data_IF_277242977006
#
_entry.id   IF_277242977006
#
_cell.length_a   1.000
_cell.length_b   1.000
_cell.length_c   1.000
_cell.angle_alpha   90.00
_cell.angle_beta   90.00
_cell.angle_gamma   90.00
#
_symmetry.space_group_name_H-M   'P 1'
#
loop_
_entity.id
_entity.type
_entity.pdbx_description
1 polymer ?
#
# COMPACT_ATOMS: atom_id res chain seq x y z
N UNK A 1 35.59 -22.31 12.93
CA UNK A 1 35.83 -21.72 14.48
C UNK A 1 34.47 -20.80 14.14
N UNK A 2 33.95 -20.81 15.16
CA UNK A 2 33.02 -19.78 16.08
C UNK A 2 31.75 -19.44 15.09
N UNK A 3 30.46 -20.11 15.37
CA UNK A 3 29.55 -19.36 15.02
C UNK A 3 29.06 -18.57 15.55
N UNK A 4 28.64 -16.98 15.09
CA UNK A 4 28.05 -15.63 15.76
C UNK A 4 26.61 -16.04 15.48
N UNK A 5 26.44 -16.34 17.00
CA UNK A 5 25.17 -16.26 17.63
C UNK A 5 24.62 -14.58 17.19
N UNK A 6 23.66 -14.83 16.16
CA UNK A 6 23.05 -13.24 15.82
C UNK A 6 22.46 -13.09 16.46
N UNK A 7 23.16 -12.08 17.22
CA UNK A 7 22.20 -10.61 18.27
C UNK A 7 21.11 -10.56 17.91
N UNK A 8 19.78 -10.73 18.66
CA UNK A 8 18.75 -11.14 18.57
C UNK A 8 18.82 -8.86 18.30
N UNK A 9 17.83 -8.69 17.62
CA UNK A 9 17.88 -6.94 17.48
C UNK A 9 17.03 -6.21 18.15
N UNK A 10 17.89 -5.74 19.04
CA UNK A 10 17.04 -5.11 19.89
C UNK A 10 16.27 -3.47 19.50
N UNK A 11 15.70 -3.78 18.53
CA UNK A 11 14.74 -2.26 17.56
C UNK A 11 13.73 -1.95 19.40
N UNK A 12 13.44 -1.10 19.38
CA UNK A 12 12.49 -0.70 20.52
C UNK A 12 11.33 0.42 19.22
N UNK A 13 9.88 0.70 19.18
CA UNK A 13 9.29 1.06 18.40
C UNK A 13 8.22 2.06 19.30
N UNK A 14 8.10 2.95 18.64
CA UNK A 14 7.20 4.25 19.29
C UNK A 14 6.02 4.55 18.40
N UNK A 15 4.97 4.76 18.26
CA UNK A 15 4.03 5.07 18.11
C UNK A 15 3.95 6.69 17.54
N UNK A 16 3.48 7.19 16.51
CA UNK A 16 4.05 8.83 16.41
C UNK A 16 2.66 9.00 16.16
N UNK A 17 1.82 9.53 16.77
CA UNK A 17 0.21 9.71 16.74
C UNK A 17 -0.07 11.44 16.03
N UNK A 18 1.38 12.08 16.69
CA UNK A 18 1.23 13.25 15.83
C UNK A 18 1.76 13.88 14.36
N UNK A 19 2.14 12.20 13.79
CA UNK A 19 2.20 12.12 12.40
C UNK A 19 0.94 11.99 11.36
N UNK A 20 0.15 12.85 11.02
CA UNK A 20 -1.16 12.87 10.08
C UNK A 20 -0.45 12.59 9.09
N UNK A 21 -1.31 11.73 8.19
CA UNK A 21 -1.42 11.42 6.87
C UNK A 21 -2.72 12.37 6.08
N UNK A 22 -2.46 13.25 5.96
CA UNK A 22 -3.17 14.62 5.45
C UNK A 22 -4.07 14.40 3.75
N UNK A 23 -2.87 12.95 3.28
CA UNK A 23 -3.79 12.87 1.79
C UNK A 23 -4.88 11.96 2.21
N UNK A 24 -5.03 11.38 3.37
CA UNK A 24 -6.09 10.23 3.68
C UNK A 24 -7.24 11.06 4.44
N UNK A 25 -7.12 12.49 4.73
CA UNK A 25 -8.08 13.21 5.24
C UNK A 25 -8.62 14.26 4.95
N UNK A 26 -8.23 15.00 3.59
CA UNK A 26 -8.32 15.60 2.53
C UNK A 26 -9.96 15.61 2.88
N UNK A 27 -11.17 16.43 2.19
CA UNK A 27 -12.14 16.24 1.99
C UNK A 27 -12.47 15.51 0.68
N UNK A 28 -11.97 16.29 -0.49
CA UNK A 28 -11.81 15.29 -1.69
C UNK A 28 -11.26 13.85 -1.92
N UNK A 29 -10.33 13.67 -0.77
CA UNK A 29 -9.79 12.05 -0.97
C UNK A 29 -10.86 11.55 -0.38
N UNK A 30 -11.10 11.85 0.70
CA UNK A 30 -12.51 11.02 1.73
C UNK A 30 -13.66 10.83 0.82
N UNK A 31 -14.34 11.67 0.12
CA UNK A 31 -14.88 11.46 -0.90
C UNK A 31 -15.24 10.77 -1.53
N UNK A 32 -13.77 11.00 -2.29
CA UNK A 32 -13.40 9.22 -3.48
C UNK A 32 -13.08 8.05 -2.58
N UNK A 33 -12.64 8.07 -1.90
CA UNK A 33 -12.34 6.95 -1.05
C UNK A 33 -13.87 6.01 -0.31
N UNK A 34 -14.46 7.10 0.01
CA UNK A 34 -15.77 6.75 0.68
C UNK A 34 -16.78 6.04 -0.62
N UNK A 35 -16.87 6.91 -2.36
CA UNK A 35 -17.21 6.07 -3.40
C UNK A 35 -16.66 4.83 -4.10
N UNK A 36 -15.36 4.89 -3.61
CA UNK A 36 -14.70 3.53 -3.90
C UNK A 36 -14.67 2.38 -2.95
N UNK A 37 -15.67 2.63 -1.69
CA UNK A 37 -15.61 1.41 -1.03
C UNK A 37 -14.80 1.38 0.00
N UNK A 38 -13.44 2.65 0.06
CA UNK A 38 -12.06 2.11 0.75
C UNK A 38 -12.43 3.04 2.21
N UNK A 39 -13.34 4.06 2.33
CA UNK A 39 -13.19 4.35 3.62
C UNK A 39 -14.02 3.58 5.11
N UNK A 40 -12.56 4.39 6.03
CA UNK A 40 -12.95 3.42 6.86
C UNK A 40 -12.45 1.75 7.27
N UNK A 41 -11.68 1.44 6.12
CA UNK A 41 -11.00 0.19 5.89
C UNK A 41 -9.40 0.65 5.83
N UNK A 42 -9.14 1.89 4.63
CA UNK A 42 -7.65 1.87 4.33
C UNK A 42 -7.29 3.04 5.53
N UNK A 43 -6.31 2.88 6.26
CA UNK A 43 -5.68 3.26 7.46
C UNK A 43 -4.42 3.90 6.84
N UNK A 44 -3.38 5.01 7.50
CA UNK A 44 -1.73 4.81 8.05
C UNK A 44 -1.69 5.36 9.27
N UNK A 45 -0.43 4.93 9.54
CA UNK A 45 -0.04 4.91 10.69
C UNK A 45 1.40 5.08 10.56
N UNK A 46 2.43 6.05 11.64
CA UNK A 46 3.50 5.94 11.75
C UNK A 46 4.25 5.56 13.08
N UNK A 47 5.61 4.23 12.67
CA UNK A 47 6.16 4.34 14.22
C UNK A 47 7.60 4.63 13.72
N UNK A 48 8.51 5.63 15.45
CA UNK A 48 9.76 5.26 15.08
C UNK A 48 10.36 4.57 15.70
N UNK A 49 11.57 4.43 15.30
CA UNK A 49 12.09 3.51 15.94
C UNK A 49 13.84 3.90 16.18
N UNK A 50 14.61 3.08 16.85
CA UNK A 50 15.83 3.58 18.02
C UNK A 50 17.30 3.14 17.14
N UNK A 51 16.88 1.74 16.34
CA UNK A 51 18.65 1.14 15.89
C UNK A 51 18.56 1.79 14.39
N UNK A 52 19.52 1.69 13.56
CA UNK A 52 19.92 1.49 12.87
C UNK A 52 19.36 0.42 11.76
N UNK A 53 18.61 0.29 10.31
CA UNK A 53 18.05 0.01 9.15
C UNK A 53 18.74 -0.66 8.52
N UNK A 54 18.55 -1.86 7.89
CA UNK A 54 19.39 -2.50 6.57
C UNK A 54 18.27 -3.23 6.14
N UNK A 55 18.11 -3.28 5.08
CA UNK A 55 17.04 -3.73 4.09
C UNK A 55 17.05 -5.05 4.06
N UNK A 56 18.50 -5.58 3.95
CA UNK A 56 18.72 -7.24 4.19
C UNK A 56 18.53 -8.15 5.57
N UNK A 57 18.05 -7.01 6.87
CA UNK A 57 17.29 -7.80 7.82
C UNK A 57 16.63 -7.26 7.68
N UNK A 58 15.59 -6.96 6.80
CA UNK A 58 14.27 -6.62 7.04
C UNK A 58 13.27 -8.18 8.17
N UNK A 59 13.67 -9.20 8.00
CA UNK A 59 13.21 -10.00 8.78
C UNK A 59 12.81 -10.19 9.65
N UNK A 60 14.60 -9.70 10.63
CA UNK A 60 14.44 -9.38 11.99
C UNK A 60 13.96 -8.51 13.02
N UNK A 61 13.77 -7.14 11.63
CA UNK A 61 13.19 -5.94 11.93
C UNK A 61 11.49 -6.04 11.70
N UNK A 62 11.41 -6.47 11.24
CA UNK A 62 9.41 -6.93 11.25
C UNK A 62 8.89 -8.07 12.05
N UNK A 63 10.37 -9.18 12.63
CA UNK A 63 9.42 -9.78 13.49
C UNK A 63 9.83 -9.30 15.26
N UNK A 64 10.79 -8.22 15.07
CA UNK A 64 10.69 -7.11 16.83
C UNK A 64 9.76 -6.12 16.23
N UNK A 65 9.24 -5.40 15.41
CA UNK A 65 8.30 -4.85 15.10
C UNK A 65 7.04 -5.23 15.32
N UNK A 66 6.36 -6.47 14.97
CA UNK A 66 5.25 -7.05 15.90
C UNK A 66 5.43 -8.01 16.84
N UNK A 67 6.58 -8.06 17.50
CA UNK A 67 6.62 -8.22 19.25
C UNK A 67 6.75 -6.58 20.03
N UNK A 68 7.09 -5.79 19.59
CA UNK A 68 7.11 -4.84 20.16
C UNK A 68 5.82 -4.65 21.19
N UNK A 69 5.74 -3.81 22.28
CA UNK A 69 4.24 -3.97 22.98
C UNK A 69 3.84 -2.50 22.54
N UNK A 70 4.36 -1.65 22.08
CA UNK A 70 4.23 -0.38 21.52
C UNK A 70 3.27 -0.63 19.90
N UNK A 71 3.81 -1.58 19.22
CA UNK A 71 3.39 -2.08 18.60
C UNK A 71 1.66 -2.79 18.30
N UNK A 72 2.19 -3.51 19.41
CA UNK A 72 0.89 -4.14 20.01
C UNK A 72 -0.73 -3.38 19.93
N UNK A 73 0.11 -2.21 21.01
CA UNK A 73 -0.83 -1.82 21.76
C UNK A 73 -1.89 -0.58 20.81
N UNK A 74 -0.54 -0.27 19.34
CA UNK A 74 -1.20 0.77 18.78
C UNK A 74 -1.46 0.56 17.25
N UNK A 75 -1.03 -0.40 16.67
CA UNK A 75 -0.59 -0.90 15.73
C UNK A 75 -1.89 -1.59 15.31
N UNK A 76 -2.94 -0.74 14.03
CA UNK A 76 -4.86 -1.25 13.51
C UNK A 76 -4.51 -1.92 12.72
N UNK A 77 -5.79 -2.92 12.99
CA UNK A 77 -6.47 -3.73 11.93
C UNK A 77 -8.23 -3.94 12.05
N UNK A 78 -8.24 -4.10 11.14
CA UNK A 78 -9.84 -4.19 10.91
C UNK A 78 -10.57 -5.81 11.32
N UNK A 79 -11.08 -6.30 12.38
CA UNK A 79 -11.74 -7.68 12.92
C UNK A 79 -12.58 -7.85 11.65
N UNK A 80 -12.21 -9.01 11.40
CA UNK A 80 -13.18 -9.86 10.17
C UNK A 80 -14.38 -10.23 10.31
N UNK A 81 -14.71 -10.12 11.60
CA UNK A 81 -15.96 -10.81 12.23
C UNK A 81 -16.73 -9.43 13.15
N UNK A 82 -16.51 -7.89 13.43
CA UNK A 82 -17.15 -7.27 13.99
C UNK A 82 -16.91 -5.79 13.07
N UNK A 83 -16.16 -5.95 11.87
CA UNK A 83 -16.16 -4.62 11.12
C UNK A 83 -15.47 -3.38 11.89
N UNK A 84 -14.43 -3.61 12.81
CA UNK A 84 -14.00 -2.64 13.97
C UNK A 84 -12.79 -2.59 13.99
N UNK A 85 -12.64 -0.99 13.92
CA UNK A 85 -10.93 -1.21 14.36
C UNK A 85 -10.42 -1.84 16.04
N UNK A 86 -9.48 -2.89 15.53
CA UNK A 86 -8.95 -3.30 17.26
C UNK A 86 -7.48 -3.15 16.56
N UNK A 87 -6.59 -3.30 17.86
CA UNK A 87 -4.89 -3.59 18.03
C UNK A 87 -4.70 -5.30 17.33
N UNK A 88 -3.21 -5.38 17.28
CA UNK A 88 -2.97 -6.56 16.41
C UNK A 88 -3.02 -7.70 17.90
N UNK A 89 -3.14 -7.52 19.17
CA UNK A 89 -4.00 -8.11 20.26
C UNK A 89 -2.82 -9.84 20.10
N UNK A 90 -2.63 -10.37 19.08
CA UNK A 90 -2.14 -11.24 18.63
C UNK A 90 -0.39 -11.78 18.67
N UNK A 91 -0.29 -13.01 19.31
CA UNK A 91 1.53 -13.00 19.78
C UNK A 91 2.01 -13.74 18.32
N UNK A 92 2.67 -12.78 16.92
CA UNK A 92 3.42 -13.37 16.32
C UNK A 92 4.42 -14.06 15.76
N UNK A 93 3.95 -15.66 14.86
CA UNK A 93 5.08 -15.84 15.50
C UNK A 93 5.85 -16.21 14.30
N UNK A 94 5.46 -15.80 12.96
CA UNK A 94 5.85 -15.27 11.71
C UNK A 94 5.73 -14.27 10.58
N UNK A 95 6.59 -14.08 10.30
CA UNK A 95 6.36 -12.62 9.10
C UNK A 95 7.04 -12.92 7.92
N UNK A 96 6.15 -12.50 6.59
CA UNK A 96 6.62 -12.38 5.66
C UNK A 96 6.91 -10.85 5.11
N UNK A 97 7.80 -10.45 4.78
CA UNK A 97 8.43 -9.76 3.80
C UNK A 97 8.57 -9.29 2.97
N UNK A 98 7.66 -8.96 1.70
CA UNK A 98 8.21 -8.91 0.26
C UNK A 98 8.57 -7.25 0.15
N UNK A 99 10.02 -7.78 -0.81
CA UNK A 99 9.97 -5.77 -0.96
C UNK A 99 9.71 -5.56 -2.15
N UNK A 100 9.22 -4.09 -1.83
CA UNK A 100 8.39 -3.83 -3.39
C UNK A 100 9.31 -2.67 -3.74
N UNK A 101 9.38 -2.63 -5.34
CA UNK A 101 10.39 -1.55 -5.66
C UNK A 101 9.81 -0.49 -5.74
N UNK A 102 10.66 0.55 -5.11
CA UNK A 102 10.32 2.29 -5.37
C UNK A 102 10.87 3.13 -5.58
N UNK A 103 10.62 3.45 -6.77
CA UNK A 103 11.85 3.85 -7.82
C UNK A 103 11.62 5.43 -8.42
N UNK A 104 10.03 4.82 -8.88
CA UNK A 104 9.37 6.01 -9.15
C UNK A 104 9.22 7.40 -8.90
N UNK A 105 9.83 8.50 -9.20
CA UNK A 105 9.57 9.74 -8.94
C UNK A 105 8.79 10.73 -9.48
N UNK A 106 8.24 10.14 -10.50
CA UNK A 106 7.00 11.02 -11.44
C UNK A 106 6.10 10.53 -11.58
N UNK A 107 5.03 11.18 -11.63
CA UNK A 107 3.61 10.74 -12.65
C UNK A 107 3.44 10.55 -14.00
N UNK A 108 4.75 10.58 -14.83
CA UNK A 108 4.41 10.47 -15.85
C UNK A 108 5.38 8.69 -16.38
N UNK A 109 5.07 8.00 -15.53
CA UNK A 109 5.21 7.08 -15.48
C UNK A 109 3.81 5.85 -15.91
N UNK A 110 2.39 6.99 -15.69
CA UNK A 110 1.40 6.19 -16.13
C UNK A 110 0.74 7.28 -17.60
N UNK A 111 1.85 7.93 -17.58
CA UNK A 111 1.41 8.44 -19.22
C UNK A 111 1.12 7.88 -20.47
N UNK A 112 1.47 6.46 -20.63
CA UNK A 112 1.66 5.28 -21.25
C UNK A 112 -0.28 4.72 -21.40
N UNK A 113 -0.73 5.14 -20.36
CA UNK A 113 -2.50 4.84 -20.67
C UNK A 113 -2.89 5.82 -21.63
N UNK A 114 -2.39 7.12 -21.85
CA UNK A 114 -2.35 7.76 -22.91
C UNK A 114 -2.02 7.13 -24.31
N UNK A 115 -1.00 7.02 -24.16
CA UNK A 115 -0.45 6.42 -25.60
C UNK A 115 -0.70 5.06 -26.37
N UNK A 116 -1.12 4.22 -24.85
CA UNK A 116 -1.72 3.01 -25.69
C UNK A 116 -3.43 2.79 -25.46
N UNK A 117 -3.89 4.50 -25.31
CA UNK A 117 -5.02 4.42 -26.28
C UNK A 117 -5.93 3.89 -25.02
N UNK A 118 -5.63 3.42 -23.62
CA UNK A 118 -6.25 3.81 -22.48
C UNK A 118 -7.37 4.64 -21.77
N UNK A 119 -7.26 5.65 -22.36
CA UNK A 119 -7.41 6.83 -21.81
C UNK A 119 -7.77 7.31 -22.85
N UNK A 120 -8.55 7.96 -23.78
CA UNK A 120 -8.34 9.30 -24.34
C UNK A 120 -7.52 10.79 -24.07
N UNK A 121 -7.56 11.41 -25.21
CA UNK A 121 -7.00 12.63 -24.74
C UNK A 121 -7.69 13.47 -23.55
N UNK A 122 -9.10 13.46 -23.79
CA UNK A 122 -9.65 14.04 -22.85
C UNK A 122 -10.24 13.67 -21.44
N UNK A 123 -8.97 12.69 -21.02
CA UNK A 123 -8.82 11.63 -19.76
C UNK A 123 -10.18 10.78 -19.31
N UNK A 124 -10.78 10.81 -20.50
CA UNK A 124 -11.73 9.43 -20.10
C UNK A 124 -11.49 8.36 -20.63
N UNK A 125 -11.83 7.03 -19.97
CA UNK A 125 -11.26 5.63 -19.55
C UNK A 125 -12.01 5.45 -20.79
N UNK A 126 -11.34 4.36 -21.60
CA UNK A 126 -12.21 2.99 -22.78
C UNK A 126 -12.80 2.52 -22.21
N UNK A 127 -13.82 2.12 -22.71
CA UNK A 127 -15.39 1.19 -21.84
C UNK A 127 -14.66 0.17 -23.02
N UNK A 128 -14.85 -1.30 -22.10
CA UNK A 128 -14.75 -2.22 -23.16
C UNK A 128 -16.30 -3.09 -23.05
N UNK A 129 -16.48 -4.44 -23.61
CA UNK A 129 -17.56 -5.34 -22.71
C UNK A 129 -17.35 -5.76 -21.34
N UNK A 130 -18.62 -5.75 -20.59
CA UNK A 130 -18.63 -6.25 -18.97
C UNK A 130 -17.72 -7.72 -19.26
N UNK A 131 -17.00 -7.60 -18.53
CA UNK A 131 -16.50 -8.90 -18.23
C UNK A 131 -16.02 -9.11 -16.33
N UNK A 132 -15.87 -10.03 -15.69
CA UNK A 132 -15.42 -10.22 -14.53
C UNK A 132 -13.97 -10.98 -14.21
N UNK A 133 -13.37 -10.47 -13.23
CA UNK A 133 -12.28 -11.08 -12.40
C UNK A 133 -12.66 -10.96 -11.01
N UNK A 134 -13.00 -11.93 -10.57
CA UNK A 134 -13.70 -12.17 -9.16
C UNK A 134 -13.46 -11.93 -8.37
N UNK A 135 -13.39 -10.36 -7.36
CA UNK A 135 -14.84 -10.14 -7.57
C UNK A 135 -15.05 -8.74 -8.26
N UNK A 136 -14.21 -8.79 -9.30
CA UNK A 136 -14.33 -7.03 -10.13
C UNK A 136 -14.62 -7.08 -11.41
N UNK A 137 -15.76 -6.49 -11.38
CA UNK A 137 -16.44 -5.95 -12.36
C UNK A 137 -15.67 -5.45 -13.14
N UNK A 138 -15.54 -5.71 -14.83
CA UNK A 138 -14.41 -5.03 -15.39
C UNK A 138 -15.38 -4.33 -16.74
N UNK A 139 -15.62 -2.88 -16.82
CA UNK A 139 -16.33 -2.45 -17.57
C UNK A 139 -15.53 -1.45 -18.89
N UNK A 140 -14.26 -1.31 -18.36
CA UNK A 140 -13.34 -0.25 -19.13
C UNK A 140 -11.94 -1.16 -19.38
N UNK A 141 -10.95 -0.19 -20.21
CA UNK A 141 -9.79 -0.92 -20.86
C UNK A 141 -8.56 -0.60 -19.32
N UNK A 142 -8.87 0.09 -18.33
CA UNK A 142 -8.41 0.57 -17.85
C UNK A 142 -7.96 -0.84 -16.35
N UNK A 143 -9.22 -1.69 -15.91
CA UNK A 143 -9.53 -2.40 -15.02
C UNK A 143 -9.05 -3.54 -15.67
N UNK A 144 -9.53 -3.56 -16.88
CA UNK A 144 -8.90 -4.62 -17.78
C UNK A 144 -7.48 -5.01 -17.61
N UNK A 145 -6.41 -3.57 -18.19
CA UNK A 145 -4.95 -3.95 -17.81
C UNK A 145 -4.88 -3.96 -16.48
N UNK A 146 -5.45 -3.69 -15.63
CA UNK A 146 -5.02 -3.94 -14.16
C UNK A 146 -5.25 -5.24 -13.72
N UNK A 147 -6.12 -6.31 -14.42
CA UNK A 147 -6.52 -7.45 -13.64
C UNK A 147 -6.35 -8.70 -14.71
N UNK A 148 -6.29 -8.40 -15.93
CA UNK A 148 -6.46 -9.45 -16.97
C UNK A 148 -4.81 -9.76 -17.84
N UNK A 149 -4.25 -10.59 -17.01
CA UNK A 149 -3.17 -10.70 -17.87
C UNK A 149 -3.02 -11.34 -19.00
N UNK A 150 -4.19 -12.01 -19.67
CA UNK A 150 -3.99 -11.99 -20.90
C UNK A 150 -4.29 -10.91 -21.61
N UNK A 151 -4.75 -10.36 -21.25
CA UNK A 151 -5.13 -9.51 -22.19
C UNK A 151 -3.88 -8.47 -23.10
N UNK A 152 -4.51 -8.13 -24.24
CA UNK A 152 -3.26 -7.31 -25.52
C UNK A 152 -2.90 -6.25 -24.81
N UNK A 153 -3.86 -5.37 -24.02
CA UNK A 153 -2.75 -4.15 -23.34
C UNK A 153 -2.04 -4.18 -21.84
N UNK A 154 -1.98 -5.90 -21.38
CA UNK A 154 -1.33 -5.95 -20.34
C UNK A 154 -0.15 -5.70 -20.01
N UNK A 155 0.91 -6.02 -21.01
CA UNK A 155 2.30 -5.84 -21.20
C UNK A 155 2.65 -4.42 -21.40
N UNK A 156 1.43 -3.36 -21.61
CA UNK A 156 1.60 -2.00 -21.37
C UNK A 156 2.66 -1.42 -20.12
N UNK A 157 2.48 -1.96 -19.40
CA UNK A 157 3.13 -2.42 -17.98
C UNK A 157 3.75 -3.56 -17.76
N UNK A 158 5.28 -3.51 -18.01
CA UNK A 158 6.14 -4.42 -17.40
C UNK A 158 6.01 -5.22 -16.14
N UNK A 159 6.44 -6.29 -16.06
CA UNK A 159 6.50 -7.18 -14.65
C UNK A 159 6.89 -6.40 -13.36
N UNK A 160 8.16 -5.67 -13.97
CA UNK A 160 8.43 -5.00 -12.74
C UNK A 160 7.77 -3.08 -12.80
N UNK A 161 7.41 -2.86 -13.94
CA UNK A 161 6.57 -1.59 -13.68
C UNK A 161 5.45 -1.89 -12.20
N UNK A 162 4.70 -3.30 -12.84
CA UNK A 162 3.45 -3.68 -11.84
C UNK A 162 3.64 -3.71 -10.47
N UNK A 163 5.11 -4.04 -10.28
CA UNK A 163 5.52 -4.27 -8.90
C UNK A 163 6.10 -2.85 -8.58
N UNK A 164 6.04 -1.80 -9.01
CA UNK A 164 6.11 0.03 -8.23
C UNK A 164 5.55 0.19 -7.43
N UNK A 165 5.57 0.31 -6.14
CA UNK A 165 4.80 1.21 -5.42
C UNK A 165 3.97 2.06 -5.28
N UNK A 166 4.17 2.76 -6.69
CA UNK A 166 3.43 3.74 -7.25
C UNK A 166 2.19 2.90 -7.79
N UNK A 167 2.92 2.10 -8.56
CA UNK A 167 1.79 1.67 -9.16
C UNK A 167 0.68 0.27 -8.21
N UNK A 168 1.40 0.15 -7.44
CA UNK A 168 0.32 -0.74 -6.55
C UNK A 168 -0.47 0.30 -5.67
N UNK A 169 -0.22 1.51 -4.83
CA UNK A 169 -1.10 2.67 -5.02
C UNK A 169 -2.39 2.91 -5.71
N UNK A 170 -2.00 3.53 -6.96
CA UNK A 170 -2.97 3.24 -7.64
C UNK A 170 -3.61 2.11 -7.95
N UNK A 171 -2.76 0.70 -8.59
CA UNK A 171 -4.16 -0.38 -8.61
C UNK A 171 -5.15 -0.39 -7.87
N UNK A 172 -4.44 -0.28 -6.22
CA UNK A 172 -5.48 -0.81 -5.38
C UNK A 172 -6.50 0.66 -5.31
N UNK A 173 -6.32 1.63 -5.39
CA UNK A 173 -7.12 2.93 -5.32
C UNK A 173 -7.91 2.89 -6.93
N UNK A 174 -8.05 2.24 -8.10
CA UNK A 174 -8.76 1.99 -9.76
C UNK A 174 -9.21 1.11 -8.89
N UNK A 175 -8.95 -0.12 -8.10
CA UNK A 175 -10.00 -1.74 -7.34
C UNK A 175 -11.05 -0.81 -6.91
N UNK A 176 -10.80 -0.78 -5.26
CA UNK A 176 -11.38 -0.13 -4.65
C UNK A 176 -11.70 -1.86 -3.16
N UNK A 177 -12.82 -0.92 -2.82
CA UNK A 177 -13.38 -2.01 -1.63
C UNK A 177 -14.51 -2.78 -2.12
N UNK A 178 -15.48 -3.26 -1.97
CA UNK A 178 -16.70 -4.53 -2.36
C UNK A 178 -17.33 -4.15 -2.89
N UNK A 179 -17.94 -2.27 -2.72
CA UNK A 179 -19.04 -1.72 -3.42
C UNK A 179 -18.49 -0.23 -4.14
N UNK A 180 -17.05 -0.71 -4.45
CA UNK A 180 -16.34 0.27 -5.11
C UNK A 180 -17.27 0.77 -6.37
N UNK A 181 -17.73 2.49 -6.84
CA UNK A 181 -18.17 2.81 -8.13
C UNK A 181 -16.67 3.26 -8.52
N UNK A 182 -16.90 2.71 -9.36
CA UNK A 182 -15.14 3.34 -10.11
C UNK A 182 -15.54 4.64 -10.75
N UNK A 183 -14.38 5.13 -11.46
CA UNK A 183 -14.49 6.34 -12.01
C UNK A 183 -14.40 6.70 -13.90
N UNK A 184 -15.03 7.14 -14.37
CA UNK A 184 -15.05 6.98 -15.94
C UNK A 184 -14.13 8.16 -16.98
N UNK A 185 -13.06 8.59 -15.52
CA UNK A 185 -12.15 9.47 -16.16
C UNK A 185 -10.74 9.20 -15.33
N UNK A 186 -9.79 9.15 -15.80
CA UNK A 186 -8.52 8.85 -14.73
C UNK A 186 -7.69 9.73 -13.88
N UNK A 187 -8.08 11.01 -13.73
CA UNK A 187 -7.59 12.17 -12.95
C UNK A 187 -7.54 12.03 -11.86
N UNK A 188 -9.02 11.68 -10.76
CA UNK A 188 -8.95 10.93 -9.74
C UNK A 188 -8.20 10.01 -9.19
N UNK A 189 -8.04 8.77 -10.02
CA UNK A 189 -6.99 8.43 -9.58
C UNK A 189 -5.79 8.71 -8.99
N UNK A 190 -5.00 9.22 -10.67
CA UNK A 190 -3.59 10.02 -10.60
C UNK A 190 -3.42 10.80 -9.36
N UNK A 191 -4.22 11.84 -8.92
CA UNK A 191 -4.12 12.64 -8.10
C UNK A 191 -4.54 11.99 -6.51
N UNK A 192 -5.15 11.21 -6.35
CA UNK A 192 -5.19 10.57 -5.11
C UNK A 192 -4.01 9.42 -5.06
N UNK A 193 -3.32 9.00 -6.02
CA UNK A 193 -2.38 8.18 -6.15
C UNK A 193 -1.35 9.19 -5.71
N UNK A 194 -1.05 10.34 -6.18
CA UNK A 194 0.00 11.20 -6.30
C UNK A 194 0.07 11.53 -4.74
N UNK A 195 -1.09 11.94 -4.02
CA UNK A 195 -1.04 12.22 -2.78
C UNK A 195 -0.71 11.65 -1.74
N UNK A 196 -1.06 10.52 -1.18
CA UNK A 196 -0.98 9.24 -0.43
C UNK A 196 0.32 8.65 -1.17
N UNK A 197 0.99 8.91 -2.18
CA UNK A 197 2.68 8.28 -2.28
C UNK A 197 3.39 9.76 -1.83
N UNK A 198 3.36 10.38 -2.06
CA UNK A 198 4.42 11.42 -1.57
C UNK A 198 4.24 12.13 0.07
N UNK A 199 3.18 12.00 0.54
CA UNK A 199 2.58 11.51 1.91
C UNK A 199 3.58 10.01 2.78
N UNK A 200 3.56 9.16 2.09
CA UNK A 200 3.99 8.15 2.77
C UNK A 200 5.63 8.09 2.29
N UNK A 201 6.17 8.64 1.29
CA UNK A 201 7.58 7.95 0.64
C UNK A 201 8.32 9.15 0.78
N UNK A 202 9.80 9.23 1.23
CA UNK A 202 10.71 9.95 1.29
C UNK A 202 11.63 10.09 0.25
N UNK A 203 12.08 11.18 -0.67
CA UNK A 203 12.96 11.55 -1.27
C UNK A 203 14.20 12.77 -0.59
N UNK A 204 15.19 12.81 -1.64
CA UNK A 204 16.40 13.59 -1.40
C UNK A 204 16.92 13.65 -2.51
N UNK A 205 17.60 15.21 -2.56
CA UNK A 205 17.87 15.96 -3.43
C UNK A 205 19.71 15.47 -3.61
N UNK A 206 20.13 14.82 -4.80
CA UNK A 206 21.86 14.51 -3.81
C UNK A 206 22.28 15.88 -4.21
N UNK A 207 23.22 16.06 -3.59
CA UNK A 207 24.23 17.14 -3.33
C UNK A 207 24.86 17.29 -4.45
N UNK A 208 25.56 16.20 -5.36
CA UNK A 208 26.41 16.02 -6.86
C UNK A 208 25.69 16.61 -7.77
N UNK A 209 24.60 14.94 -8.03
CA UNK A 209 24.37 15.67 -9.06
C UNK A 209 23.09 16.02 -9.77
N UNK A 210 22.09 16.82 -8.37
CA UNK A 210 21.24 17.46 -7.94
C UNK A 210 19.51 16.65 -8.13
N UNK A 211 19.90 15.54 -8.78
CA UNK A 211 18.78 14.14 -9.24
C UNK A 211 17.98 14.16 -7.86
N UNK A 212 16.72 13.48 -7.94
CA UNK A 212 16.44 13.26 -6.65
C UNK A 212 16.14 12.06 -6.58
N UNK A 213 16.50 11.10 -5.64
CA UNK A 213 16.02 9.48 -5.71
C UNK A 213 14.93 9.18 -4.41
N UNK A 214 14.35 8.01 -4.33
CA UNK A 214 13.89 7.61 -3.27
C UNK A 214 15.06 6.89 -2.17
N UNK A 215 14.08 7.51 -0.93
CA UNK A 215 15.53 6.93 0.24
C UNK A 215 14.29 6.20 0.89
N UNK A 216 12.80 5.84 0.37
CA UNK A 216 12.14 4.91 1.29
C UNK A 216 12.44 3.86 0.88
N UNK A 217 12.60 2.74 1.96
CA UNK A 217 12.42 1.15 1.22
C UNK A 217 10.79 0.45 1.87
N UNK A 218 10.11 -0.05 0.69
CA UNK A 218 9.04 -0.44 0.75
C UNK A 218 8.83 -2.10 0.91
N UNK A 219 8.13 -2.55 2.02
CA UNK A 219 7.91 -4.14 2.15
C UNK A 219 6.32 -4.59 2.17
N UNK A 220 5.87 -5.41 1.48
CA UNK A 220 4.57 -5.74 1.41
C UNK A 220 4.73 -6.63 3.10
N UNK A 221 3.87 -6.84 3.45
CA UNK A 221 4.02 -7.53 4.53
C UNK A 221 2.86 -8.22 5.60
N UNK A 222 2.90 -9.26 5.99
CA UNK A 222 1.96 -10.63 6.52
C UNK A 222 2.51 -11.38 7.52
N UNK A 223 1.69 -11.50 8.71
CA UNK A 223 2.20 -11.70 9.47
C UNK A 223 1.26 -12.99 9.67
N UNK A 224 1.53 -13.90 10.57
CA UNK A 224 1.13 -15.17 10.58
C UNK A 224 1.47 -15.33 12.18
N UNK A 225 0.47 -15.84 13.06
CA UNK A 225 -0.13 -16.38 14.15
C UNK A 225 -0.17 -18.22 14.29
N UNK A 226 -0.52 -18.56 15.49
CA UNK A 226 -0.34 -19.96 15.57
C UNK A 226 -2.03 -20.59 14.45
N UNK A 227 -2.93 -19.83 14.09
CA UNK A 227 -4.05 -19.81 13.40
C UNK A 227 -3.99 -19.61 11.94
N UNK A 228 -2.95 -18.72 11.57
CA UNK A 228 -2.42 -18.85 10.34
C UNK A 228 -2.28 -17.52 10.11
N UNK A 229 -2.43 -16.85 8.75
CA UNK A 229 -2.46 -15.28 8.65
C UNK A 229 -3.41 -14.43 9.32
N UNK A 230 -2.66 -13.47 9.96
CA UNK A 230 -3.36 -12.78 11.64
C UNK A 230 -3.59 -10.87 10.98
N UNK A 231 -2.61 -10.48 10.24
CA UNK A 231 -2.14 -9.80 9.71
C UNK A 231 -1.86 -9.03 8.00
N UNK A 232 -2.13 -8.56 7.13
CA UNK A 232 -3.51 -7.31 7.66
C UNK A 232 -4.79 -7.78 8.07
N UNK A 233 -5.35 -9.07 7.41
CA UNK A 233 -6.83 -10.00 7.95
C UNK A 233 -6.24 -11.06 7.92
N UNK A 234 -7.74 -11.85 8.44
CA UNK A 234 -7.63 -13.53 8.75
C UNK A 234 -7.85 -14.15 7.04
N UNK A 235 -8.38 -13.13 6.36
CA UNK A 235 -8.65 -13.40 4.82
C UNK A 235 -7.76 -13.06 4.06
N UNK A 236 -7.26 -13.71 2.86
CA UNK A 236 -6.64 -13.68 1.86
C UNK A 236 -7.90 -12.88 1.13
N UNK A 237 -6.75 -11.45 0.43
CA UNK A 237 -7.71 -10.92 -1.15
C UNK A 237 -6.65 -9.87 -1.58
N UNK A 238 -6.45 -9.92 -2.89
CA UNK A 238 -5.22 -8.90 -3.21
C UNK A 238 -5.69 -7.09 -2.25
N UNK A 239 -7.15 -7.16 -2.51
CA UNK A 239 -6.91 -5.90 -1.52
C UNK A 239 -7.21 -5.34 -0.36
N UNK A 240 -6.89 -6.92 0.24
CA UNK A 240 -6.29 -6.70 2.02
C UNK A 240 -5.02 -6.70 1.77
N UNK A 241 -4.47 -5.46 2.45
CA UNK A 241 -2.51 -5.36 2.43
C UNK A 241 -1.89 -4.50 3.64
N UNK A 242 -0.47 -4.71 3.98
CA UNK A 242 0.06 -3.64 4.39
C UNK A 242 1.41 -3.78 3.76
N UNK A 243 1.50 -2.02 3.71
CA UNK A 243 3.07 -1.99 3.15
C UNK A 243 3.55 -0.79 4.17
N UNK A 244 4.79 -1.47 4.32
CA UNK A 244 5.45 -0.99 5.50
C UNK A 244 6.33 -0.27 4.85
N UNK A 245 6.48 1.21 4.84
CA UNK A 245 7.48 1.80 4.49
C UNK A 245 8.24 2.68 5.04
N UNK A 246 9.45 2.01 5.07
CA UNK A 246 10.66 2.11 5.97
C UNK A 246 11.62 3.31 5.34
N UNK A 247 11.71 4.32 6.62
CA UNK A 247 12.71 5.88 6.41
C UNK A 247 13.51 5.56 6.81
N UNK A 248 14.95 4.95 6.70
CA UNK A 248 16.56 4.58 7.14
C UNK A 248 16.86 5.98 8.13
N UNK A 249 16.63 7.33 7.13
CA UNK A 249 17.20 8.25 7.83
C UNK A 249 16.59 8.95 8.83
N UNK A 250 14.71 9.01 8.56
CA UNK A 250 14.17 9.48 9.13
C UNK A 250 13.69 8.67 10.73
N UNK A 251 14.35 7.32 10.41
CA UNK A 251 13.70 6.09 10.88
C UNK A 251 12.68 5.95 11.99
N UNK A 252 11.90 6.18 10.88
CA UNK A 252 10.69 6.24 10.69
C UNK A 252 10.05 4.67 9.74
N UNK A 253 8.75 4.17 10.10
CA UNK A 253 8.35 2.85 9.77
C UNK A 253 6.79 3.32 9.38
N UNK A 254 6.29 4.40 7.98
CA UNK A 254 4.98 4.44 7.84
C UNK A 254 4.43 2.95 7.21
N UNK A 255 3.20 2.72 8.11
CA UNK A 255 2.37 1.69 7.61
C UNK A 255 1.01 2.01 6.56
N UNK A 256 1.14 2.10 5.66
CA UNK A 256 -0.03 2.15 4.62
C UNK A 256 -1.24 0.12 4.89
N UNK A 257 -2.41 0.56 5.41
CA UNK A 257 -3.16 -0.47 5.30
C UNK A 257 -4.16 -0.48 5.18
N UNK A 258 -4.59 -1.53 4.57
CA UNK A 258 -6.32 -1.85 3.86
C UNK A 258 -6.89 -3.53 4.24
N UNK A 259 -7.90 -3.11 4.53
CA UNK A 259 -9.32 -4.59 4.74
C UNK A 259 -9.77 -5.00 3.42
N UNK A 260 -9.82 -5.36 2.34
CA UNK A 260 -10.87 -5.51 1.20
C UNK A 260 -12.38 -5.46 2.34
N UNK A 261 -13.68 -5.70 1.62
CA UNK A 261 -15.17 -5.32 2.09
C UNK A 261 -15.92 -3.71 1.78
N UNK A 262 -16.99 -3.88 2.80
CA UNK A 262 -17.73 -2.62 2.28
C UNK A 262 -16.77 -1.72 3.67
N UNK A 263 -16.52 -0.54 2.73
CA UNK A 263 -16.59 0.82 3.35
C UNK A 263 -17.61 1.40 4.02
N UNK A 264 -17.03 2.45 4.48
CA UNK A 264 -18.51 3.73 4.54
C UNK A 264 -19.19 3.97 3.80
N UNK A 265 -20.66 3.84 3.85
CA UNK A 265 -21.41 4.47 3.33
C UNK A 265 -21.58 5.81 3.37
N UNK A 266 -22.16 6.79 2.16
CA UNK A 266 -22.74 8.07 2.36
C UNK A 266 -24.53 8.08 2.12
N UNK A 267 -24.84 8.12 3.11
CA UNK A 267 -26.64 8.17 3.47
C UNK A 267 -26.56 9.62 3.29
#
# INVERSE_FOLDING_TARGET
MAAHAGDKSNFTFRFLPQRTFQSLSSSDTVQRLRKWSMQGRLCAQAFGFDENFQAYCKDDFFMAFFRDPNVISDLKLLSDSSGRWINLGAEVKKVEAISIPCTQISMSFFDRLYSEEIVRENGHIVKCLDNFCDPFLISDELRKVLLIDDSEKYEVFSPLDRQEFLFCIFKHLCLGGLLCQYEDILDPYLETTKTIYKDLVSVIKEPQTKNICVTSVVFKVTAYDENGMCYPSTKSHEQSFAYMVVDPLKRHVNVLYHCFGVGELSF
#
